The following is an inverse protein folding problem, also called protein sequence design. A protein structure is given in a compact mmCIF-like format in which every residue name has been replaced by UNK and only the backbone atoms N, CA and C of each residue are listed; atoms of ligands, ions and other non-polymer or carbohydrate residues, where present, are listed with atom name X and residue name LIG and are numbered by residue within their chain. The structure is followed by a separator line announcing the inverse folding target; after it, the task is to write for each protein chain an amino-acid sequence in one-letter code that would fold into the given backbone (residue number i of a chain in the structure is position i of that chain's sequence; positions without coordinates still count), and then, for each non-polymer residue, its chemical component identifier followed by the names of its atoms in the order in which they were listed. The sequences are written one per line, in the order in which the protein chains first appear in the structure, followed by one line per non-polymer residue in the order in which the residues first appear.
data_IF_978720265744
#
_entry.id   IF_978720265744
#
_cell.length_a   1.000
_cell.length_b   1.000
_cell.length_c   1.000
_cell.angle_alpha   90.00
_cell.angle_beta   90.00
_cell.angle_gamma   90.00
#
_symmetry.space_group_name_H-M   'P 1'
#
loop_
_entity.id
_entity.type
_entity.pdbx_description
1 polymer ?
#
# COMPACT_ATOMS: atom_id res chain seq x y z
N UNK A 1 -5.40 19.25 28.23
CA UNK A 1 -6.48 17.89 27.42
C UNK A 1 -6.89 18.81 25.92
N UNK A 2 -7.10 19.74 25.53
CA UNK A 2 -7.17 19.95 23.96
C UNK A 2 -6.33 19.30 22.86
N UNK A 3 -5.06 19.30 23.31
CA UNK A 3 -4.24 18.82 22.29
C UNK A 3 -4.25 17.20 21.09
N UNK A 4 -4.72 16.59 22.12
CA UNK A 4 -4.80 14.95 22.02
C UNK A 4 -5.88 15.20 20.94
N UNK A 5 -6.96 15.84 20.91
CA UNK A 5 -8.51 15.69 20.20
C UNK A 5 -8.01 16.14 18.74
N UNK A 6 -7.00 17.14 18.64
CA UNK A 6 -7.06 17.79 17.24
C UNK A 6 -5.83 17.38 16.23
N UNK A 7 -5.23 16.62 17.05
CA UNK A 7 -3.99 15.71 16.26
C UNK A 7 -4.80 14.37 15.76
N UNK A 8 -5.83 13.98 16.82
CA UNK A 8 -6.41 12.33 16.23
C UNK A 8 -7.81 13.16 14.79
N UNK A 9 -7.83 14.19 15.39
CA UNK A 9 -8.91 14.61 14.11
C UNK A 9 -8.49 15.06 12.74
N UNK A 10 -6.87 15.72 13.04
CA UNK A 10 -5.93 16.06 11.68
C UNK A 10 -5.57 14.31 10.78
N UNK A 11 -4.79 13.50 11.78
CA UNK A 11 -4.59 12.26 11.40
C UNK A 11 -5.53 11.37 10.67
N UNK A 12 -6.89 11.99 11.27
CA UNK A 12 -8.18 10.98 10.64
C UNK A 12 -8.40 11.57 9.36
N UNK A 13 -8.52 12.89 8.83
CA UNK A 13 -8.75 13.61 7.61
C UNK A 13 -7.59 13.24 7.13
N UNK A 14 -6.49 12.86 6.79
CA UNK A 14 -5.19 13.06 6.35
C UNK A 14 -5.67 11.24 5.92
N UNK A 15 -5.83 10.27 6.62
CA UNK A 15 -5.81 8.81 6.17
C UNK A 15 -6.90 8.88 5.01
N UNK A 16 -8.04 9.45 5.16
CA UNK A 16 -9.48 9.40 4.66
C UNK A 16 -8.93 10.50 2.86
N UNK A 17 -8.00 11.18 2.87
CA UNK A 17 -7.75 11.95 2.21
C UNK A 17 -6.91 10.81 1.01
N UNK A 18 -6.40 9.76 1.30
CA UNK A 18 -5.40 8.81 0.90
C UNK A 18 -6.46 7.97 0.50
N UNK A 19 -7.53 7.22 1.00
CA UNK A 19 -8.74 6.54 0.30
C UNK A 19 -9.31 7.08 -0.62
N UNK A 20 -9.46 8.48 -0.30
CA UNK A 20 -10.32 9.05 -1.83
C UNK A 20 -9.08 9.22 -3.05
N UNK A 21 -8.00 9.49 -2.40
CA UNK A 21 -7.06 9.73 -3.84
C UNK A 21 -7.38 7.87 -4.29
N UNK A 22 -7.01 6.89 -3.49
CA UNK A 22 -7.05 5.53 -3.81
C UNK A 22 -8.25 5.19 -4.88
N UNK A 23 -9.57 5.70 -4.55
CA UNK A 23 -10.83 5.21 -4.61
C UNK A 23 -11.04 5.91 -6.01
N UNK A 24 -10.22 7.07 -6.39
CA UNK A 24 -10.79 7.86 -7.57
C UNK A 24 -9.69 7.81 -8.83
N UNK A 25 -8.67 6.75 -8.50
CA UNK A 25 -7.49 6.44 -9.30
C UNK A 25 -8.21 5.64 -10.54
N UNK A 26 -7.38 6.30 -11.64
CA UNK A 26 -7.71 5.95 -13.03
C UNK A 26 -6.83 5.02 -13.65
N UNK A 27 -5.83 5.03 -13.70
CA UNK A 27 -4.43 4.27 -13.92
C UNK A 27 -3.53 3.51 -13.88
N UNK A 28 -3.35 3.63 -12.34
CA UNK A 28 -2.47 2.81 -11.60
C UNK A 28 -2.27 3.48 -9.99
N UNK A 29 -2.18 2.41 -8.97
CA UNK A 29 -1.46 2.88 -7.46
C UNK A 29 -0.40 2.39 -7.52
N UNK A 30 0.99 2.65 -6.79
CA UNK A 30 2.16 2.19 -6.48
C UNK A 30 2.02 2.25 -4.74
N UNK A 31 2.23 1.34 -4.29
CA UNK A 31 2.13 1.66 -2.53
C UNK A 31 3.78 0.48 -2.23
N UNK A 32 3.94 1.60 -1.24
CA UNK A 32 5.36 0.94 -0.30
C UNK A 32 4.92 1.26 0.78
N UNK A 33 4.53 -0.24 1.28
CA UNK A 33 3.98 -0.52 2.70
C UNK A 33 4.81 -1.61 3.50
N UNK A 34 5.87 -0.95 4.29
CA UNK A 34 6.72 -1.77 4.90
C UNK A 34 6.24 -2.41 6.51
N UNK A 35 4.70 -2.13 6.65
CA UNK A 35 4.16 -2.46 7.62
C UNK A 35 2.67 -1.83 7.73
N UNK A 36 1.52 -2.67 6.58
CA UNK A 36 0.37 -2.12 6.64
C UNK A 36 -0.40 -2.58 7.79
N UNK A 37 -0.88 -1.50 8.85
CA UNK A 37 -1.84 -1.88 10.07
C UNK A 37 -3.19 -1.04 9.64
N UNK A 38 -3.12 -0.16 8.25
CA UNK A 38 -4.87 0.17 8.47
C UNK A 38 -5.40 -0.78 7.58
N UNK A 39 -6.63 -0.86 8.12
CA UNK A 39 -7.42 -1.95 7.49
C UNK A 39 -8.20 -0.68 6.54
N UNK A 40 -8.50 0.68 6.57
CA UNK A 40 -8.74 1.12 5.51
C UNK A 40 -8.09 1.50 4.24
N UNK A 41 -6.41 1.71 4.75
CA UNK A 41 -5.84 2.14 2.92
C UNK A 41 -5.87 0.39 2.83
N UNK A 42 -5.60 -0.59 3.26
CA UNK A 42 -5.68 -1.92 2.90
C UNK A 42 -7.34 -2.25 1.76
N UNK A 43 -8.20 -1.90 2.65
CA UNK A 43 -9.40 -1.84 1.90
C UNK A 43 -9.97 -1.47 0.61
N UNK A 44 -9.24 -0.08 0.61
CA UNK A 44 -9.10 0.73 -0.56
C UNK A 44 -8.36 0.81 -1.47
N UNK A 45 -7.53 -0.15 -1.55
CA UNK A 45 -5.90 -1.09 -2.62
C UNK A 45 -6.65 -1.82 -2.60
N UNK A 46 -7.51 -3.09 -2.22
CA UNK A 46 -8.51 -4.03 -2.97
C UNK A 46 -9.52 -3.52 -3.78
N UNK A 47 -10.22 -2.72 -3.19
CA UNK A 47 -11.55 -1.97 -4.14
C UNK A 47 -11.11 -1.65 -5.44
N UNK A 48 -9.86 -0.82 -5.69
CA UNK A 48 -9.26 -0.17 -6.83
C UNK A 48 -8.85 -1.14 -7.58
N UNK A 49 -8.18 -2.61 -6.64
CA UNK A 49 -7.35 -3.48 -8.10
C UNK A 49 -8.80 -4.90 -8.32
N UNK A 50 -9.98 -4.73 -7.62
CA UNK A 50 -10.89 -5.27 -7.76
C UNK A 50 -11.59 -4.45 -9.12
N UNK A 51 -11.76 -3.26 -9.27
CA UNK A 51 -12.49 -2.10 -9.89
C UNK A 51 -11.30 -1.81 -11.64
N UNK A 52 -10.22 -2.87 -10.95
CA UNK A 52 -9.39 -2.92 -12.19
C UNK A 52 -8.29 -2.16 -12.59
N UNK A 53 -8.24 -1.26 -11.87
CA UNK A 53 -6.74 -0.37 -11.22
C UNK A 53 -5.90 -0.98 -10.97
N UNK A 54 -4.47 -1.12 -12.17
CA UNK A 54 -3.59 -2.22 -11.56
C UNK A 54 -2.54 -1.49 -9.97
N UNK A 55 -2.73 -2.69 -8.88
CA UNK A 55 -2.27 -1.91 -8.06
C UNK A 55 -0.77 -2.72 -7.95
N UNK A 56 0.28 -2.00 -7.31
CA UNK A 56 1.35 -2.53 -7.09
C UNK A 56 1.76 -2.45 -5.82
N UNK A 57 2.24 -3.06 -5.17
CA UNK A 57 2.62 -3.19 -3.81
C UNK A 57 3.81 -3.79 -3.22
N UNK A 58 4.93 -3.14 -2.69
CA UNK A 58 6.21 -2.98 -2.50
C UNK A 58 6.11 -3.35 -0.69
N UNK A 59 6.72 -4.19 -0.59
CA UNK A 59 6.91 -4.78 0.94
C UNK A 59 7.69 -5.56 1.15
N UNK A 60 8.74 -5.65 2.25
CA UNK A 60 9.57 -6.63 2.64
C UNK A 60 8.93 -7.99 2.34
N UNK A 61 9.80 -8.70 2.61
CA UNK A 61 9.39 -10.05 2.08
C UNK A 61 8.78 -10.95 3.25
N UNK A 62 9.30 -10.50 4.21
CA UNK A 62 7.99 -10.91 5.58
C UNK A 62 7.56 -10.02 6.33
N UNK A 63 6.79 -9.24 5.28
CA UNK A 63 5.91 -8.16 5.98
C UNK A 63 4.41 -9.07 6.10
N UNK A 64 4.03 -9.84 5.29
CA UNK A 64 2.88 -10.69 5.00
C UNK A 64 2.90 -11.45 6.19
N UNK A 65 3.86 -11.92 7.33
CA UNK A 65 4.05 -12.83 8.24
C UNK A 65 3.49 -12.11 9.81
N UNK A 66 4.09 -10.70 9.30
CA UNK A 66 3.53 -9.96 11.11
C UNK A 66 2.10 -9.92 11.13
N UNK A 67 1.89 -10.02 12.32
CA UNK A 67 0.68 -10.68 13.10
C UNK A 67 -0.94 -9.68 12.71
N UNK A 68 -0.35 -8.15 12.70
CA UNK A 68 -1.39 -6.83 12.40
C UNK A 68 -1.13 -6.85 10.82
N UNK A 69 -0.40 -7.36 9.81
CA UNK A 69 -0.32 -6.63 8.61
C UNK A 69 -1.46 -7.21 7.72
N UNK A 70 -2.46 -6.12 6.84
CA UNK A 70 -3.46 -6.19 6.62
C UNK A 70 -3.12 -6.96 4.62
N UNK A 71 -1.60 -6.91 4.81
CA UNK A 71 -1.08 -7.71 3.28
C UNK A 71 -1.55 -8.81 2.38
N UNK A 72 -1.99 -9.56 3.27
CA UNK A 72 -2.91 -11.30 2.84
C UNK A 72 -3.90 -10.81 2.80
N UNK A 73 -5.02 -9.61 3.51
CA UNK A 73 -6.40 -9.39 2.86
C UNK A 73 -6.55 -8.74 1.62
N UNK A 74 -5.67 -8.07 1.10
CA UNK A 74 -5.29 -7.40 -0.16
C UNK A 74 -4.85 -8.26 -0.99
N UNK A 75 -4.06 -8.87 -1.14
CA UNK A 75 -3.39 -10.06 -1.79
C UNK A 75 -4.21 -11.06 -2.34
N UNK A 76 -5.04 -11.49 -1.07
CA UNK A 76 -6.05 -12.52 -1.26
C UNK A 76 -6.90 -12.30 -2.27
N UNK A 77 -7.69 -11.04 -2.69
CA UNK A 77 -8.12 -10.14 -3.98
C UNK A 77 -7.30 -10.56 -5.12
N UNK A 78 -6.29 -10.82 -5.42
CA UNK A 78 -5.89 -11.29 -6.77
C UNK A 78 -5.87 -12.58 -6.84
N UNK A 79 -6.19 -13.42 -5.99
CA UNK A 79 -6.66 -14.80 -5.82
C UNK A 79 -8.41 -15.06 -6.55
N UNK A 80 -9.08 -14.19 -6.27
CA UNK A 80 -10.69 -13.83 -6.85
C UNK A 80 -10.87 -14.10 -8.64
N UNK A 81 -11.90 -14.62 -8.65
CA UNK A 81 -12.25 -14.62 -10.15
C UNK A 81 -13.26 -13.81 -10.69
N UNK A 82 -12.80 -12.90 -11.64
CA UNK A 82 -11.87 -12.71 -12.33
C UNK A 82 -10.54 -12.38 -11.11
N UNK A 83 -9.59 -12.47 -11.40
CA UNK A 83 -8.34 -11.84 -10.57
C UNK A 83 -7.96 -10.70 -10.82
N UNK A 84 -8.14 -9.54 -9.25
CA UNK A 84 -8.04 -8.43 -9.47
C UNK A 84 -6.78 -8.13 -9.66
N UNK A 85 -6.59 -6.84 -10.25
CA UNK A 85 -5.08 -6.48 -10.88
C UNK A 85 -4.07 -6.11 -9.95
N UNK A 86 -3.76 -6.64 -9.23
CA UNK A 86 -2.75 -6.39 -7.84
C UNK A 86 -2.12 -7.37 -7.92
N UNK A 87 -0.23 -6.65 -7.63
CA UNK A 87 0.74 -7.13 -8.13
C UNK A 87 1.59 -7.19 -6.90
N UNK A 88 2.67 -7.98 -6.20
CA UNK A 88 3.21 -8.01 -4.89
C UNK A 88 4.53 -8.00 -5.58
N UNK A 89 5.41 -6.87 -4.94
CA UNK A 89 7.08 -7.21 -4.77
C UNK A 89 7.56 -7.30 -3.57
N UNK A 90 8.29 -8.33 -3.33
CA UNK A 90 9.07 -8.38 -1.97
C UNK A 90 10.63 -7.63 -1.94
N UNK A 91 10.15 -6.17 -1.66
CA UNK A 91 11.57 -5.75 -2.04
C UNK A 91 11.44 -4.40 -0.20
N UNK A 92 12.69 -4.16 0.03
CA UNK A 92 12.97 -3.19 1.25
C UNK A 92 13.55 -1.48 0.16
N UNK A 93 12.84 -0.47 0.52
CA UNK A 93 13.24 0.49 0.31
C UNK A 93 13.66 1.30 1.28
N UNK A 94 14.86 1.73 1.09
CA UNK A 94 15.35 3.18 2.08
C UNK A 94 14.60 4.47 2.08
N UNK A 95 13.21 4.39 1.80
CA UNK A 95 12.19 5.12 2.33
C UNK A 95 11.19 5.23 3.37
N UNK A 96 10.21 6.11 3.78
CA UNK A 96 9.01 6.28 4.09
C UNK A 96 8.02 5.32 3.78
N UNK A 97 6.85 5.15 4.72
CA UNK A 97 5.95 4.54 3.71
C UNK A 97 5.21 5.34 2.81
N UNK A 98 4.72 5.33 1.17
CA UNK A 98 4.37 6.13 0.26
C UNK A 98 3.40 5.45 -0.67
N UNK A 99 2.10 5.95 -1.01
CA UNK A 99 1.26 5.72 -2.25
C UNK A 99 1.58 7.22 -3.12
N UNK A 100 1.66 6.06 -4.34
CA UNK A 100 1.83 7.12 -5.76
C UNK A 100 0.89 6.42 -6.40
N UNK A 101 -0.60 7.89 -6.88
CA UNK A 101 -1.56 7.28 -7.19
C UNK A 101 -1.47 8.24 -8.80
N UNK A 102 -1.39 7.37 -9.66
CA UNK A 102 -1.51 7.66 -11.39
C UNK A 102 -0.60 8.86 -11.80
N UNK A 103 0.89 8.23 -10.94
CA UNK A 103 2.45 8.69 -10.99
C UNK A 103 1.81 10.43 -10.84
N UNK A 104 0.83 11.12 -10.37
CA UNK A 104 0.31 12.57 -10.38
C UNK A 104 0.34 12.92 -9.04
N UNK A 105 0.01 12.36 -8.14
CA UNK A 105 0.18 12.00 -6.25
C UNK A 105 0.94 11.36 -5.86
N UNK A 106 1.26 12.41 -4.84
CA UNK A 106 2.56 11.40 -3.89
C UNK A 106 2.25 11.36 -2.67
N UNK A 107 1.39 10.44 -1.77
CA UNK A 107 1.29 10.75 0.15
C UNK A 107 2.76 9.78 0.36
N UNK A 108 3.01 10.33 1.46
CA UNK A 108 4.41 9.90 2.22
C UNK A 108 4.07 10.20 3.94
N UNK A 109 4.96 8.81 4.64
CA UNK A 109 4.44 9.23 6.23
C UNK A 109 3.92 8.13 6.66
N UNK A 110 4.04 8.01 8.03
CA UNK A 110 3.80 7.08 8.76
C UNK A 110 2.33 6.74 8.59
N UNK A 111 1.23 7.39 8.23
CA UNK A 111 -0.02 7.23 8.38
C UNK A 111 -0.73 6.68 7.06
N UNK A 112 0.24 6.83 5.98
CA UNK A 112 0.28 6.21 4.65
C UNK A 112 0.08 4.57 5.35
N UNK A 113 0.75 4.34 5.94
CA UNK A 113 0.51 2.46 6.52
C UNK A 113 -0.35 2.26 7.91
N UNK A 114 -0.80 3.41 8.85
CA UNK A 114 -1.41 2.72 10.07
C UNK A 114 -2.52 3.50 9.95
N UNK A 115 -2.45 4.76 8.94
CA UNK A 115 -3.90 5.60 8.86
C UNK A 115 -4.24 6.10 10.32
N UNK A 116 -3.13 6.53 11.10
CA UNK A 116 -3.37 7.34 12.19
C UNK A 116 -2.47 8.47 11.81
N UNK A 117 -0.95 8.22 11.69
CA UNK A 117 0.12 9.09 11.52
C UNK A 117 -0.39 10.07 10.35
N UNK A 118 1.11 10.87 10.57
CA UNK A 118 0.68 11.85 9.58
C UNK A 118 1.00 11.35 8.06
N UNK A 119 0.48 12.81 7.59
CA UNK A 119 0.38 11.88 5.74
C UNK A 119 1.08 13.43 5.05
N UNK A 120 1.97 13.69 4.17
CA UNK A 120 2.09 14.75 3.49
C UNK A 120 1.99 13.88 2.28
N UNK A 121 1.33 15.01 1.64
CA UNK A 121 0.71 15.25 0.05
C UNK A 121 1.46 16.19 -0.84
N UNK A 122 2.39 15.24 -1.65
CA UNK A 122 3.44 15.38 -2.61
C UNK A 122 3.33 15.59 -4.13
N UNK A 123 3.91 16.42 -4.76
CA UNK A 123 4.19 15.97 -6.29
C UNK A 123 5.62 16.87 -6.69
N UNK A 124 5.51 17.32 -8.16
CA UNK A 124 7.26 17.90 -8.46
C UNK A 124 8.51 16.44 -8.50
N UNK A 125 9.96 17.07 -8.17
CA UNK A 125 10.39 16.39 -7.92
C UNK A 125 10.71 15.29 -7.12
N UNK A 126 9.90 15.22 -5.84
CA UNK A 126 9.65 14.22 -4.67
C UNK A 126 8.86 13.05 -5.67
N UNK A 127 7.94 13.21 -6.23
CA UNK A 127 6.82 12.42 -7.48
C UNK A 127 7.93 11.70 -7.63
N UNK A 128 8.79 12.35 -8.97
CA UNK A 128 9.42 11.61 -9.60
C UNK A 128 10.73 10.72 -8.88
N UNK A 129 11.19 11.04 -7.93
CA UNK A 129 12.17 10.08 -7.20
C UNK A 129 11.47 8.97 -6.77
N UNK A 130 10.60 9.22 -6.09
CA UNK A 130 9.16 8.11 -5.59
C UNK A 130 8.88 7.41 -6.99
N UNK A 131 8.64 7.90 -7.96
CA UNK A 131 8.35 6.66 -8.94
C UNK A 131 9.79 6.03 -9.67
N UNK A 132 10.50 6.72 -9.91
CA UNK A 132 12.33 6.25 -9.76
C UNK A 132 12.70 5.09 -9.33
N UNK A 133 12.64 5.60 -7.88
CA UNK A 133 13.04 4.51 -6.50
C UNK A 133 12.08 3.01 -6.41
N UNK A 134 10.56 3.59 -6.72
CA UNK A 134 9.88 2.29 -6.45
C UNK A 134 9.49 1.49 -7.93
N UNK A 135 10.41 1.83 -9.17
CA UNK A 135 9.85 1.32 -10.60
C UNK A 135 11.29 0.52 -10.07
N UNK A 136 12.53 0.67 -9.74
CA UNK A 136 14.09 0.24 -9.70
C UNK A 136 13.96 -0.65 -9.19
N UNK A 137 12.50 -0.67 -7.72
CA UNK A 137 12.70 -1.64 -6.82
C UNK A 137 11.88 -2.76 -7.38
N UNK A 138 10.37 -2.72 -8.25
CA UNK A 138 10.21 -3.41 -8.94
C UNK A 138 10.55 -4.11 -10.02
N UNK A 139 11.32 -3.54 -11.05
CA UNK A 139 12.35 -4.18 -11.90
C UNK A 139 13.41 -5.40 -11.04
N UNK A 140 14.29 -5.17 -9.76
CA UNK A 140 14.95 -5.84 -9.18
C UNK A 140 14.35 -6.83 -8.41
N UNK A 141 13.37 -6.77 -7.66
CA UNK A 141 12.47 -7.91 -7.07
C UNK A 141 12.17 -8.46 -7.32
N UNK A 142 11.80 -10.01 -7.50
CA UNK A 142 10.77 -11.38 -8.23
C UNK A 142 9.07 -10.49 -7.84
N UNK A 143 8.27 -10.33 -8.85
CA UNK A 143 6.98 -10.54 -8.09
C UNK A 143 7.36 -12.32 -7.61
N UNK A 144 5.83 -11.66 -6.18
CA UNK A 144 5.46 -13.11 -5.15
C UNK A 144 4.26 -13.43 -5.84
N UNK A 145 4.12 -14.64 -5.62
CA UNK A 145 2.47 -15.05 -6.36
C UNK A 145 2.09 -15.18 -5.03
N UNK A 146 0.81 -14.80 -5.16
CA UNK A 146 -0.20 -14.63 -3.68
C UNK A 146 -0.53 -15.91 -3.07
N UNK A 147 -0.68 -16.78 -3.98
CA UNK A 147 -0.22 -18.51 -3.52
C UNK A 147 0.62 -18.79 -2.06
N UNK A 148 1.64 -18.49 -2.69
CA UNK A 148 3.46 -18.57 -1.51
C UNK A 148 2.92 -17.76 -0.95
N UNK A 149 2.54 -16.52 -0.66
CA UNK A 149 2.42 -15.27 0.75
C UNK A 149 1.14 -16.38 1.26
N UNK A 150 -0.01 -17.10 0.98
CA UNK A 150 -0.96 -17.41 2.33
C UNK A 150 -0.39 -18.75 2.44
N UNK A 151 0.08 -19.66 1.46
CA UNK A 151 1.12 -20.73 1.79
C UNK A 151 2.37 -20.59 3.39
N UNK A 152 2.99 -19.27 2.99
CA UNK A 152 3.89 -18.99 4.22
C UNK A 152 3.08 -18.45 5.38
N UNK A 153 2.24 -18.31 5.45
CA UNK A 153 1.51 -17.44 6.35
C UNK A 153 0.88 -18.12 7.19
N UNK A 154 0.04 -19.62 6.89
CA UNK A 154 -0.65 -20.16 7.32
C UNK A 154 -0.13 -22.06 7.27
N UNK A 155 1.28 -21.77 6.97
CA UNK A 155 1.94 -22.89 7.05
C UNK A 155 1.26 -24.47 6.58
N UNK A 156 0.91 -24.15 5.01
CA UNK A 156 0.18 -24.96 4.39
C UNK A 156 1.30 -25.31 3.25
N UNK A 157 1.87 -26.06 3.92
CA UNK A 157 2.68 -27.37 3.57
C UNK A 157 2.55 -28.74 3.47
N UNK A 158 1.29 -28.76 2.93
CA UNK A 158 0.98 -30.21 2.53
C UNK A 158 -0.43 -30.10 1.23
#
# INVERSE_FOLDING_TARGET
MASTLAVLTSATAHAQQVVDAIKNAQNQIIAYLPSPTSVRIAQALKDAANAGVPVYLIAPRQAHLEKRSYLLSVALAAAQTPPAALNYYAATLNAAPLIIVDNRVLYLGAGVQDGLGPVEKSGGSKLTRAVALTTQAMKNAPKVAIAQLVKERYGLDR
#
